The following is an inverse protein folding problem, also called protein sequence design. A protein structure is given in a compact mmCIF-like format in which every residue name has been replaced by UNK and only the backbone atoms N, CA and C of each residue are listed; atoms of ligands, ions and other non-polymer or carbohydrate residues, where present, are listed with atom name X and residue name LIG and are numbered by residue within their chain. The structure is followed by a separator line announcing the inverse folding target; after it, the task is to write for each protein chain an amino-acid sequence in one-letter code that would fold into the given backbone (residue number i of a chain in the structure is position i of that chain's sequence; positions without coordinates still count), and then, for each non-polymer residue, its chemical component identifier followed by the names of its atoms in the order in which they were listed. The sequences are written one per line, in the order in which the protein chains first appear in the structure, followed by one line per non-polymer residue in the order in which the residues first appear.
data_IF_455306267656
#
_entry.id   IF_455306267656
#
_cell.length_a   1.000
_cell.length_b   1.000
_cell.length_c   1.000
_cell.angle_alpha   90.00
_cell.angle_beta   90.00
_cell.angle_gamma   90.00
#
_symmetry.space_group_name_H-M   'P 1'
#
loop_
_entity.id
_entity.type
_entity.pdbx_description
1 polymer ?
#
# COMPACT_ATOMS: atom_id res chain seq x y z
N UNK A 1 -3.43 32.82 -78.47
CA UNK A 1 -3.78 31.35 -77.32
C UNK A 1 -2.77 31.46 -76.10
N UNK A 2 -3.44 32.08 -75.15
CA UNK A 2 -2.94 31.89 -73.99
C UNK A 2 -3.30 30.53 -72.90
N UNK A 3 -1.98 29.52 -72.79
CA UNK A 3 -2.58 28.64 -72.21
C UNK A 3 -2.61 28.93 -70.21
N UNK A 4 -3.99 28.51 -69.83
CA UNK A 4 -3.78 28.93 -68.84
C UNK A 4 -2.93 27.43 -67.12
N UNK A 5 -2.09 27.38 -66.97
CA UNK A 5 -1.57 26.62 -66.02
C UNK A 5 -2.20 26.52 -64.81
N UNK A 6 -3.09 25.47 -64.30
CA UNK A 6 -4.15 25.39 -63.20
C UNK A 6 -3.39 24.63 -62.50
N UNK A 7 -2.14 25.10 -61.47
CA UNK A 7 -1.48 24.57 -60.12
C UNK A 7 -2.69 24.08 -58.97
N UNK A 8 -2.09 22.74 -59.25
CA UNK A 8 -2.93 21.65 -58.17
C UNK A 8 -2.18 22.16 -56.91
N UNK A 9 -2.33 22.74 -55.65
CA UNK A 9 -1.71 22.81 -54.41
C UNK A 9 -2.09 21.33 -53.62
N UNK A 10 -1.46 20.42 -53.85
CA UNK A 10 -1.90 18.95 -53.13
C UNK A 10 -1.44 19.60 -51.30
N UNK A 11 -2.51 19.72 -50.50
CA UNK A 11 -2.14 19.80 -48.94
C UNK A 11 -2.30 18.87 -48.17
N UNK A 12 -1.01 18.27 -48.10
CA UNK A 12 -0.72 17.12 -47.50
C UNK A 12 -0.35 16.96 -46.10
N UNK A 13 -1.81 16.37 -45.44
CA UNK A 13 -2.23 16.63 -44.13
C UNK A 13 -1.30 15.20 -43.10
N UNK A 14 -0.36 15.83 -42.62
CA UNK A 14 0.69 14.69 -41.94
C UNK A 14 -0.14 14.84 -40.54
N UNK A 15 -0.80 13.66 -40.29
CA UNK A 15 -1.54 13.13 -39.26
C UNK A 15 -0.14 12.90 -38.55
N UNK A 16 0.41 13.70 -37.44
CA UNK A 16 1.07 13.42 -36.37
C UNK A 16 1.38 12.55 -35.47
N UNK A 17 0.31 11.48 -35.91
CA UNK A 17 0.32 10.14 -34.36
C UNK A 17 1.16 10.25 -33.32
N UNK A 18 0.46 11.55 -32.48
CA UNK A 18 1.56 11.68 -31.10
C UNK A 18 1.32 10.12 -30.42
N UNK A 19 2.30 9.46 -30.26
CA UNK A 19 2.64 8.07 -29.89
C UNK A 19 2.25 8.15 -28.29
N UNK A 20 1.16 7.71 -27.64
CA UNK A 20 1.13 7.83 -26.16
C UNK A 20 2.58 6.97 -25.68
N UNK A 21 2.92 7.60 -24.67
CA UNK A 21 4.02 7.24 -23.91
C UNK A 21 2.94 6.29 -22.46
N UNK A 22 3.73 4.76 -22.89
CA UNK A 22 3.55 4.22 -21.81
C UNK A 22 3.54 4.37 -20.45
N UNK A 23 2.58 4.03 -19.34
CA UNK A 23 2.48 4.19 -17.90
C UNK A 23 3.13 3.07 -17.68
N UNK A 24 4.18 3.07 -16.49
CA UNK A 24 4.86 1.74 -15.79
C UNK A 24 3.77 1.02 -15.37
N UNK A 25 3.84 -0.47 -15.10
CA UNK A 25 3.13 -1.32 -14.84
C UNK A 25 3.23 -1.82 -13.56
N UNK A 26 2.34 -2.04 -12.49
CA UNK A 26 2.51 -2.47 -11.10
C UNK A 26 3.78 -4.00 -11.34
N UNK A 27 4.55 -3.78 -10.23
CA UNK A 27 5.40 -5.28 -9.46
C UNK A 27 4.30 -6.28 -9.19
N UNK A 28 4.87 -7.73 -8.84
CA UNK A 28 4.38 -8.86 -8.26
C UNK A 28 5.45 -8.25 -7.17
N UNK A 29 5.01 -8.47 -5.81
CA UNK A 29 5.76 -8.21 -4.44
C UNK A 29 6.27 -10.02 -4.72
N UNK A 30 8.08 -10.23 -3.73
CA UNK A 30 7.95 -11.69 -3.86
C UNK A 30 8.23 -11.77 -2.27
N UNK A 31 9.23 -11.32 -1.87
CA UNK A 31 9.79 -11.25 -0.58
C UNK A 31 9.85 -10.25 0.33
N UNK A 32 10.16 -9.88 1.39
CA UNK A 32 8.97 -10.96 2.42
C UNK A 32 7.46 -11.07 1.41
N UNK A 33 7.41 -12.30 2.16
CA UNK A 33 5.54 -12.77 2.04
C UNK A 33 5.09 -11.90 2.80
N UNK A 34 3.60 -11.71 1.98
CA UNK A 34 2.52 -11.12 3.45
C UNK A 34 2.52 -12.45 4.25
N UNK A 35 2.27 -11.80 5.81
CA UNK A 35 2.05 -12.02 7.20
C UNK A 35 2.77 -13.17 7.45
N UNK A 36 4.32 -13.07 6.76
CA UNK A 36 5.32 -13.73 7.47
C UNK A 36 6.04 -13.69 8.13
N UNK A 37 6.65 -14.74 9.25
CA UNK A 37 8.08 -13.78 10.34
C UNK A 37 9.02 -14.23 9.71
N UNK A 38 10.19 -13.00 9.55
CA UNK A 38 11.18 -13.25 8.84
C UNK A 38 12.33 -13.66 9.95
N UNK A 39 13.04 -14.54 9.78
CA UNK A 39 13.80 -15.01 11.38
C UNK A 39 15.35 -14.88 10.51
N UNK A 40 16.07 -14.48 11.70
CA UNK A 40 17.36 -14.35 11.13
C UNK A 40 17.98 -15.12 12.23
N UNK A 41 18.73 -15.66 11.84
CA UNK A 41 19.63 -17.21 12.85
C UNK A 41 21.14 -15.37 12.87
N UNK A 42 21.23 -15.57 14.53
CA UNK A 42 22.47 -15.91 14.60
C UNK A 42 22.98 -14.45 14.91
N UNK A 43 22.41 -12.87 15.00
CA UNK A 43 22.84 -11.19 15.26
C UNK A 43 22.39 -11.41 16.89
N UNK A 44 23.64 -10.96 17.90
CA UNK A 44 23.05 -9.82 19.14
C UNK A 44 22.95 -8.67 18.77
N UNK A 45 22.85 -8.62 17.58
CA UNK A 45 22.11 -6.99 17.05
C UNK A 45 20.95 -7.05 16.89
N UNK A 46 20.39 -5.53 17.65
CA UNK A 46 18.97 -5.06 17.54
C UNK A 46 18.04 -4.68 15.56
N UNK A 47 19.07 -4.95 15.26
CA UNK A 47 18.75 -5.06 14.08
C UNK A 47 19.34 -6.12 13.01
N UNK A 48 18.36 -6.26 11.48
CA UNK A 48 18.49 -7.29 10.59
C UNK A 48 18.51 -6.80 9.37
N UNK A 49 19.41 -7.28 8.52
CA UNK A 49 19.51 -6.89 6.69
C UNK A 49 18.39 -7.97 6.59
N UNK A 50 17.02 -6.99 5.52
CA UNK A 50 16.23 -7.61 5.41
C UNK A 50 16.08 -7.66 3.93
N UNK A 51 16.29 -8.49 3.09
CA UNK A 51 15.92 -8.72 1.41
C UNK A 51 14.98 -8.80 0.72
N UNK A 52 14.13 -7.25 0.39
CA UNK A 52 13.38 -7.01 -0.44
C UNK A 52 13.23 -7.28 -1.48
N UNK A 53 12.20 -8.23 -2.48
CA UNK A 53 12.12 -8.71 -3.69
C UNK A 53 11.12 -8.59 -4.70
N UNK A 54 11.07 -8.32 -6.14
CA UNK A 54 9.69 -8.19 -6.53
C UNK A 54 10.25 -8.38 -7.82
N UNK A 55 8.91 -8.40 -8.70
CA UNK A 55 9.13 -9.13 -10.22
C UNK A 55 9.52 -7.54 -11.08
N UNK A 56 10.40 -7.50 -12.34
CA UNK A 56 10.30 -6.94 -12.98
C UNK A 56 9.00 -6.43 -13.77
N UNK A 57 8.76 -4.92 -13.47
CA UNK A 57 7.55 -4.43 -15.00
C UNK A 57 8.02 -3.76 -15.65
N UNK A 58 6.57 -3.45 -16.88
CA UNK A 58 7.27 -2.63 -18.29
C UNK A 58 7.30 -1.49 -17.92
N UNK A 59 7.51 -0.54 -19.08
CA UNK A 59 7.80 0.42 -18.84
C UNK A 59 8.27 1.08 -17.79
N UNK A 60 9.22 1.13 -17.32
CA UNK A 60 9.60 1.05 -15.36
C UNK A 60 11.47 1.22 -15.64
N UNK A 61 11.25 2.40 -15.75
CA UNK A 61 12.77 2.99 -15.42
C UNK A 61 13.79 2.43 -14.18
N UNK A 62 13.03 2.89 -12.86
CA UNK A 62 13.64 2.48 -11.53
C UNK A 62 12.12 2.33 -10.18
N UNK A 63 12.34 1.99 -8.99
CA UNK A 63 11.32 1.63 -8.29
C UNK A 63 11.65 2.26 -7.30
N UNK A 64 10.67 2.60 -6.49
CA UNK A 64 10.70 3.16 -4.39
C UNK A 64 10.43 1.95 -4.20
N UNK A 65 11.05 1.23 -3.32
CA UNK A 65 11.08 0.58 -1.95
C UNK A 65 10.42 1.83 -0.87
N UNK A 66 8.79 1.55 -0.54
CA UNK A 66 8.68 2.20 0.54
C UNK A 66 8.45 0.82 1.59
N UNK A 67 8.60 0.83 2.88
CA UNK A 67 8.73 0.52 4.27
C UNK A 67 8.41 1.47 5.23
N UNK A 68 7.53 0.54 6.17
CA UNK A 68 6.84 1.43 7.41
C UNK A 68 7.00 0.41 8.38
N UNK A 69 7.60 0.88 9.73
CA UNK A 69 7.83 0.09 10.67
C UNK A 69 6.01 0.82 11.56
N UNK A 70 5.18 -0.68 11.50
CA UNK A 70 3.77 -0.25 12.03
C UNK A 70 3.77 0.17 13.56
N UNK A 71 4.86 0.32 14.22
CA UNK A 71 4.71 0.72 15.69
C UNK A 71 5.29 2.07 15.66
N UNK A 72 6.28 2.59 15.23
CA UNK A 72 6.87 3.63 14.88
C UNK A 72 6.00 5.09 14.10
N UNK A 73 5.72 4.35 13.09
CA UNK A 73 5.14 4.81 11.72
C UNK A 73 6.38 5.84 10.82
N UNK A 74 7.52 5.06 11.30
CA UNK A 74 9.05 5.50 10.52
C UNK A 74 8.61 5.04 9.29
N UNK A 75 9.08 5.92 8.21
CA UNK A 75 9.15 5.47 7.02
C UNK A 75 10.58 5.41 6.27
N UNK A 76 10.96 4.10 5.68
CA UNK A 76 12.21 4.01 4.58
C UNK A 76 11.73 4.15 3.19
N UNK A 77 12.33 5.00 3.03
CA UNK A 77 12.15 5.03 1.13
C UNK A 77 13.68 4.36 0.21
N UNK A 78 13.56 3.86 -0.67
CA UNK A 78 15.06 3.10 -1.35
C UNK A 78 15.24 3.33 -2.48
N UNK A 79 15.28 4.28 -3.69
CA UNK A 79 14.91 3.97 -4.77
C UNK A 79 16.35 3.26 -5.66
N UNK A 80 15.90 2.14 -6.54
CA UNK A 80 16.30 1.50 -7.01
C UNK A 80 16.02 1.16 -8.57
N UNK A 81 17.08 0.63 -9.68
CA UNK A 81 16.75 0.00 -10.78
C UNK A 81 17.04 -1.49 -10.95
N UNK A 82 17.34 -2.20 -9.93
CA UNK A 82 17.12 -3.63 -9.46
C UNK A 82 15.46 -3.94 -9.13
N UNK A 83 15.30 -5.46 -9.22
CA UNK A 83 14.35 -5.81 -8.42
C UNK A 83 14.36 -6.27 -7.20
N UNK A 84 15.39 -6.01 -6.40
CA UNK A 84 15.76 -6.17 -5.26
C UNK A 84 16.36 -4.86 -4.57
N UNK A 85 16.08 -5.49 -3.16
CA UNK A 85 17.56 -4.00 -2.13
C UNK A 85 17.22 -5.16 -0.99
N UNK A 86 18.75 -4.49 -0.16
CA UNK A 86 18.74 -4.94 0.96
C UNK A 86 18.41 -4.06 1.89
N UNK A 87 17.55 -3.97 3.33
CA UNK A 87 17.31 -2.84 4.32
C UNK A 87 17.54 -3.20 5.43
N UNK A 88 18.43 -2.73 6.54
CA UNK A 88 18.42 -2.80 7.93
C UNK A 88 17.52 -2.15 8.39
N UNK A 89 17.00 -3.82 9.02
CA UNK A 89 15.87 -2.60 9.81
C UNK A 89 15.59 -3.46 11.23
N UNK A 90 14.95 -2.37 12.33
CA UNK A 90 14.61 -2.80 13.42
C UNK A 90 14.32 -3.93 14.05
N UNK A 91 14.19 -5.17 14.71
CA UNK A 91 13.75 -6.30 14.92
C UNK A 91 12.58 -6.07 15.85
N UNK A 92 11.88 -7.13 16.24
CA UNK A 92 10.65 -6.95 17.40
C UNK A 92 9.71 -5.71 16.92
N UNK A 93 9.32 -6.12 15.55
CA UNK A 93 8.36 -5.30 15.21
C UNK A 93 7.58 -5.61 13.97
N UNK A 94 6.39 -4.96 13.48
CA UNK A 94 5.77 -5.13 11.91
C UNK A 94 5.85 -4.48 11.49
N UNK A 95 6.41 -4.97 10.35
CA UNK A 95 6.43 -3.94 8.98
C UNK A 95 5.46 -3.92 8.19
N UNK A 96 4.66 -2.72 7.53
CA UNK A 96 4.54 -3.14 6.00
C UNK A 96 5.21 -2.40 4.46
N UNK A 97 4.95 -2.82 3.98
CA UNK A 97 6.35 -2.56 2.21
C UNK A 97 5.33 -2.58 1.26
N UNK A 98 5.73 -1.81 0.44
CA UNK A 98 5.56 -2.06 -1.15
C UNK A 98 6.44 -1.36 -2.24
N UNK A 99 6.63 -1.36 -3.61
CA UNK A 99 6.79 -0.79 -4.12
C UNK A 99 6.25 0.03 -5.44
N UNK A 100 6.79 1.25 -5.90
CA UNK A 100 6.31 1.90 -6.65
C UNK A 100 7.17 2.16 -8.21
N UNK A 101 6.41 1.73 -8.86
CA UNK A 101 7.34 1.92 -10.15
C UNK A 101 7.41 3.33 -10.81
N UNK A 102 8.06 3.73 -11.61
CA UNK A 102 8.78 5.17 -12.34
C UNK A 102 9.11 4.92 -13.19
N UNK A 103 8.73 5.32 -14.80
CA UNK A 103 9.43 5.92 -15.73
C UNK A 103 9.67 6.98 -16.08
N UNK A 104 10.85 6.90 -16.41
CA UNK A 104 11.63 8.27 -16.80
C UNK A 104 10.96 8.98 -18.17
N UNK A 105 9.85 8.62 -18.59
CA UNK A 105 9.16 9.32 -19.71
C UNK A 105 7.74 9.68 -19.36
N UNK A 106 7.19 8.86 -18.33
CA UNK A 106 5.94 9.35 -18.00
C UNK A 106 5.90 9.76 -16.29
N UNK A 107 5.34 10.81 -15.78
CA UNK A 107 4.44 11.34 -14.97
C UNK A 107 3.73 10.49 -13.85
N UNK A 108 3.14 9.56 -14.79
CA UNK A 108 2.13 8.35 -13.93
C UNK A 108 3.17 7.33 -13.31
N UNK A 109 2.70 6.73 -12.07
CA UNK A 109 3.64 5.62 -11.24
C UNK A 109 2.30 4.66 -11.38
N UNK A 110 3.06 3.77 -10.79
CA UNK A 110 1.94 2.42 -10.27
C UNK A 110 2.64 1.92 -9.26
N UNK A 111 1.76 1.76 -8.50
CA UNK A 111 1.67 1.00 -7.23
C UNK A 111 1.39 -0.34 -7.13
N UNK A 112 2.47 -1.00 -6.48
CA UNK A 112 2.21 -2.71 -5.72
C UNK A 112 1.09 -3.22 -5.05
N UNK A 113 0.47 -4.14 -4.70
CA UNK A 113 0.18 -4.41 -3.43
C UNK A 113 0.83 -4.08 -2.13
N UNK A 114 0.51 -4.07 -0.95
CA UNK A 114 1.10 -3.66 0.29
C UNK A 114 1.20 -5.09 0.71
N UNK A 115 1.88 -5.23 1.48
CA UNK A 115 2.75 -6.71 2.49
C UNK A 115 2.83 -6.48 3.61
N UNK A 116 2.83 -7.37 4.35
CA UNK A 116 2.95 -7.27 6.45
C UNK A 116 3.86 -8.39 6.68
N UNK A 117 5.03 -7.84 7.17
CA UNK A 117 5.82 -8.79 7.76
C UNK A 117 6.32 -8.62 9.02
N UNK A 118 6.53 -9.42 10.19
CA UNK A 118 7.30 -9.43 11.50
C UNK A 118 8.36 -9.67 11.34
N UNK A 119 9.28 -8.70 11.79
CA UNK A 119 11.31 -9.03 11.95
C UNK A 119 11.34 -9.20 13.78
N UNK A 120 10.85 -10.27 13.50
CA UNK A 120 11.26 -10.96 15.23
C UNK A 120 12.48 -10.75 15.83
N UNK A 121 12.47 -10.56 17.19
CA UNK A 121 13.20 -9.99 17.79
C UNK A 121 14.26 -10.93 18.77
N UNK A 122 15.02 -10.95 18.89
CA UNK A 122 15.38 -12.11 19.86
C UNK A 122 14.81 -12.33 21.25
N UNK A 123 14.34 -13.04 21.20
CA UNK A 123 13.82 -14.10 22.77
C UNK A 123 12.21 -13.27 22.67
N UNK A 124 12.06 -12.63 22.44
CA UNK A 124 10.26 -12.30 22.55
C UNK A 124 9.37 -13.52 22.79
N UNK A 125 8.65 -13.58 23.60
CA UNK A 125 8.06 -14.69 24.36
C UNK A 125 6.24 -14.63 23.60
N UNK A 126 5.90 -13.26 22.95
CA UNK A 126 5.06 -12.93 22.27
C UNK A 126 5.13 -11.50 21.50
N UNK A 127 4.54 -11.85 20.32
CA UNK A 127 4.29 -11.07 19.03
C UNK A 127 3.45 -9.86 18.78
N UNK A 128 3.97 -8.74 18.38
CA UNK A 128 2.46 -7.67 18.12
C UNK A 128 1.61 -7.90 17.19
N UNK A 129 0.60 -8.11 17.09
CA UNK A 129 -0.60 -8.15 15.85
C UNK A 129 0.17 -7.57 14.44
N UNK A 130 -0.54 -8.00 13.65
CA UNK A 130 -0.01 -7.58 12.02
C UNK A 130 -1.29 -6.04 12.24
N UNK A 131 -1.23 -5.12 11.59
CA UNK A 131 -2.00 -4.32 11.02
C UNK A 131 -3.51 -4.78 10.98
N UNK A 132 -4.36 -4.79 10.59
CA UNK A 132 -6.04 -5.50 10.20
C UNK A 132 -5.93 -4.80 8.75
N UNK A 133 -6.13 -6.15 8.07
CA UNK A 133 -6.41 -6.19 6.45
C UNK A 133 -7.96 -5.51 6.22
N UNK A 134 -8.09 -4.05 5.77
CA UNK A 134 -8.85 -3.11 5.51
C UNK A 134 -10.01 -4.03 4.71
N UNK A 135 -11.34 -5.05 4.33
CA UNK A 135 -12.14 -5.44 3.32
C UNK A 135 -13.12 -4.13 2.80
N UNK A 136 -13.61 -3.76 3.81
CA UNK A 136 -14.31 -3.00 3.35
C UNK A 136 -15.09 -1.65 4.25
N UNK A 137 -15.29 -0.71 3.65
CA UNK A 137 -15.19 -0.14 2.16
C UNK A 137 -13.53 0.27 1.73
N UNK A 138 -13.51 -0.38 0.55
CA UNK A 138 -11.86 0.12 -0.06
C UNK A 138 -11.55 1.97 -0.01
N UNK A 139 -10.24 1.24 0.01
CA UNK A 139 -9.84 3.11 -0.06
C UNK A 139 -10.22 3.67 -1.38
N UNK A 140 -10.67 4.83 -1.29
CA UNK A 140 -11.15 5.73 -2.29
C UNK A 140 -12.68 4.86 -2.71
N UNK A 141 -13.33 4.55 -2.10
CA UNK A 141 -14.78 3.63 -2.39
C UNK A 141 -15.82 4.87 -2.63
N UNK A 142 -16.65 4.78 -3.76
CA UNK A 142 -17.88 6.00 -3.33
C UNK A 142 -19.05 4.92 -3.42
N UNK A 143 -19.35 5.17 -1.60
CA UNK A 143 -21.18 4.78 -1.53
C UNK A 143 -22.50 5.57 -1.62
N UNK A 144 -22.97 5.28 -2.97
CA UNK A 144 -24.24 6.14 -3.43
C UNK A 144 -24.84 5.88 -2.49
N UNK A 145 -25.91 6.87 -1.32
CA UNK A 145 -27.00 6.96 -1.10
C UNK A 145 -27.15 5.74 0.19
N UNK A 146 -26.12 5.57 0.63
CA UNK A 146 -26.17 4.39 1.76
C UNK A 146 -26.35 4.99 3.38
N UNK A 147 -27.33 4.44 4.20
CA UNK A 147 -26.60 5.68 5.33
C UNK A 147 -26.13 4.62 6.54
N UNK A 148 -26.28 3.37 6.15
CA UNK A 148 -25.45 1.96 6.90
C UNK A 148 -24.50 1.81 6.58
N UNK A 149 -23.32 1.68 6.63
CA UNK A 149 -21.88 1.14 6.24
C UNK A 149 -21.26 0.28 6.32
N UNK A 150 -21.34 -1.16 6.37
CA UNK A 150 -20.68 -2.48 6.90
C UNK A 150 -19.00 -1.88 6.81
N UNK A 151 -18.93 -2.27 7.95
CA UNK A 151 -16.92 -1.50 8.22
C UNK A 151 -16.65 -3.07 8.33
N UNK A 152 -15.58 -3.91 7.53
CA UNK A 152 -15.19 -5.37 7.65
C UNK A 152 -13.92 -4.96 7.31
N UNK A 153 -12.64 -5.92 8.30
CA UNK A 153 -11.80 -6.20 8.11
C UNK A 153 -10.85 -7.40 8.32
N UNK A 154 -9.73 -7.83 8.49
CA UNK A 154 -9.16 -9.25 8.83
C UNK A 154 -8.03 -8.92 9.57
N UNK A 155 -7.84 -9.35 10.90
CA UNK A 155 -6.64 -9.54 11.74
C UNK A 155 -5.98 -10.72 11.51
N UNK A 156 -4.25 -10.52 11.85
CA UNK A 156 -3.41 -11.39 11.84
C UNK A 156 -2.87 -11.07 12.83
N UNK A 157 -2.39 -12.21 13.62
CA UNK A 157 -1.21 -12.20 14.79
C UNK A 157 -0.84 -13.59 14.60
N UNK A 158 0.73 -13.96 14.80
CA UNK A 158 1.42 -15.32 14.46
C UNK A 158 1.34 -16.19 15.58
N UNK A 159 0.96 -15.34 17.06
CA UNK A 159 0.72 -15.99 18.13
C UNK A 159 -0.95 -16.62 18.33
N UNK A 160 -2.03 -15.72 16.84
CA UNK A 160 -3.17 -16.47 17.20
C UNK A 160 -3.92 -15.42 18.70
N UNK A 161 -3.23 -14.76 19.34
CA UNK A 161 -4.24 -14.18 20.65
C UNK A 161 -4.92 -12.92 20.67
N UNK A 162 -5.12 -12.45 19.32
CA UNK A 162 -5.82 -11.26 18.97
C UNK A 162 -6.70 -11.53 20.04
N UNK A 163 -7.28 -10.52 20.85
CA UNK A 163 -7.94 -10.05 22.08
C UNK A 163 -9.10 -9.16 21.39
N UNK A 164 -8.76 -8.16 21.13
CA UNK A 164 -10.33 -7.48 20.18
C UNK A 164 -9.65 -6.49 18.87
N UNK A 165 -11.05 -5.79 18.76
CA UNK A 165 -9.82 -4.35 17.42
C UNK A 165 -10.94 -2.99 18.44
N UNK A 166 -10.15 -1.98 17.83
CA UNK A 166 -10.62 -0.49 17.75
C UNK A 166 -10.75 -0.11 16.32
N UNK A 167 -12.11 0.50 16.21
CA UNK A 167 -12.62 0.86 14.87
C UNK A 167 -12.20 2.68 15.22
N UNK A 168 -11.96 3.64 14.32
CA UNK A 168 -12.09 4.71 14.12
C UNK A 168 -12.29 5.30 13.00
N UNK A 169 -13.11 6.01 12.99
CA UNK A 169 -13.96 6.73 11.76
C UNK A 169 -13.44 8.10 11.98
N UNK A 170 -13.06 8.67 11.10
CA UNK A 170 -12.86 10.17 11.27
C UNK A 170 -13.44 11.38 10.07
N UNK A 171 -13.99 12.27 10.37
CA UNK A 171 -14.84 12.89 9.24
C UNK A 171 -13.90 13.76 8.29
N UNK A 172 -13.05 13.55 7.77
CA UNK A 172 -12.20 14.65 6.62
C UNK A 172 -12.71 16.02 6.80
N UNK A 173 -13.82 16.38 6.84
CA UNK A 173 -14.47 17.95 6.90
C UNK A 173 -14.13 18.57 8.02
N UNK A 174 -14.03 18.15 9.22
CA UNK A 174 -14.15 18.20 10.48
C UNK A 174 -13.35 17.85 11.38
N UNK A 175 -12.60 17.04 11.45
CA UNK A 175 -11.84 15.98 12.00
C UNK A 175 -12.70 15.04 13.02
N UNK A 176 -14.10 15.06 13.02
CA UNK A 176 -15.04 14.44 13.86
C UNK A 176 -14.29 13.21 14.13
N UNK A 177 -13.83 12.75 15.17
CA UNK A 177 -13.95 10.80 15.59
C UNK A 177 -14.92 10.00 15.81
N UNK A 178 -15.17 9.00 15.49
CA UNK A 178 -16.24 8.00 16.10
C UNK A 178 -15.50 7.27 16.50
N UNK A 179 -15.41 5.86 17.58
CA UNK A 179 -14.53 5.60 18.42
C UNK A 179 -15.46 4.33 18.78
N UNK A 180 -15.30 3.17 18.25
CA UNK A 180 -16.14 1.63 18.45
C UNK A 180 -14.65 0.86 19.14
N UNK A 181 -14.75 0.65 20.74
CA UNK A 181 -13.70 0.08 21.27
C UNK A 181 -13.56 -1.25 21.63
N UNK A 182 -12.96 -2.30 21.79
CA UNK A 182 -13.11 -4.08 22.32
C UNK A 182 -14.02 -5.03 21.55
N UNK A 183 -14.05 -4.27 19.73
CA UNK A 183 -14.66 -5.21 18.97
C UNK A 183 -14.48 -6.51 19.14
N UNK A 184 -15.09 -7.67 18.92
CA UNK A 184 -14.53 -9.11 19.30
C UNK A 184 -14.97 -10.12 17.82
N UNK A 185 -15.47 -8.98 16.61
CA UNK A 185 -15.60 -9.20 15.34
C UNK A 185 -15.11 -8.71 14.69
N UNK A 186 -15.32 -9.24 13.47
CA UNK A 186 -14.67 -8.44 12.62
C UNK A 186 -15.20 -7.58 11.09
N UNK A 187 -16.54 -7.48 11.79
CA UNK A 187 -17.39 -6.23 11.20
C UNK A 187 -18.05 -5.93 11.91
N UNK A 188 -18.65 -4.20 11.48
CA UNK A 188 -19.39 -3.63 12.09
C UNK A 188 -20.55 -2.82 11.01
N UNK A 189 -21.46 -2.72 11.58
CA UNK A 189 -22.74 -1.71 10.87
C UNK A 189 -22.58 -0.55 11.41
N UNK A 190 -22.17 0.45 10.88
CA UNK A 190 -21.65 2.15 11.28
C UNK A 190 -23.33 3.00 10.74
N UNK A 191 -23.65 3.80 11.22
CA UNK A 191 -25.12 4.59 10.56
C UNK A 191 -23.79 5.94 9.96
N UNK A 192 -24.03 6.03 9.14
CA UNK A 192 -23.03 7.44 8.61
C UNK A 192 -23.86 8.41 7.89
N UNK A 193 -23.10 9.55 8.12
CA UNK A 193 -24.11 10.69 7.14
C UNK A 193 -23.64 10.89 5.90
N UNK A 194 -24.38 11.02 5.02
CA UNK A 194 -24.55 11.41 3.14
C UNK A 194 -23.66 12.64 3.33
N UNK A 195 -23.39 12.52 1.80
CA UNK A 195 -22.19 13.85 1.40
C UNK A 195 -20.73 13.87 2.39
N UNK A 196 -20.74 12.87 2.71
CA UNK A 196 -19.17 13.29 3.52
C UNK A 196 -18.19 12.46 3.06
N UNK A 197 -16.69 13.17 3.42
CA UNK A 197 -15.89 11.88 3.10
C UNK A 197 -15.34 11.64 4.73
N UNK A 198 -15.18 10.11 4.48
CA UNK A 198 -14.50 9.70 6.35
C UNK A 198 -13.57 8.98 5.51
N UNK A 199 -12.47 9.18 6.54
CA UNK A 199 -11.28 7.78 6.89
C UNK A 199 -11.35 6.95 7.82
N UNK A 200 -10.59 5.60 7.89
CA UNK A 200 -11.09 4.52 8.61
C UNK A 200 -9.68 3.63 8.94
N UNK A 201 -10.19 3.16 10.08
CA UNK A 201 -8.29 2.44 10.72
C UNK A 201 -9.04 1.30 11.95
N UNK A 202 -8.17 0.44 11.35
CA UNK A 202 -8.62 -0.51 12.37
C UNK A 202 -7.31 -0.41 13.44
N UNK A 203 -7.53 -0.44 14.74
CA UNK A 203 -5.86 -0.95 15.99
C UNK A 203 -6.68 -2.66 16.18
N UNK A 204 -5.94 -3.37 16.34
CA UNK A 204 -5.65 -4.71 16.67
C UNK A 204 -4.73 -5.07 17.72
N UNK A 205 -5.41 -5.42 18.79
CA UNK A 205 -4.63 -5.48 20.28
C UNK A 205 -4.61 -7.06 20.18
N UNK A 206 -3.76 -7.47 21.06
CA UNK A 206 -3.80 -9.09 22.11
C UNK A 206 -3.78 -8.65 23.37
N UNK A 207 -3.22 -9.83 24.17
CA UNK A 207 -3.47 -9.83 25.26
C UNK A 207 -2.35 -8.99 25.97
N UNK A 208 -1.22 -8.54 25.18
CA UNK A 208 0.22 -7.77 26.34
C UNK A 208 -0.80 -6.33 26.08
N UNK A 209 -1.36 -5.66 24.83
CA UNK A 209 -1.49 -4.52 24.53
C UNK A 209 -3.33 -3.77 25.14
#
# INVERSE_FOLDING_TARGET
MIKKYTLFFVLILIFSCKESIPDPEKVLLINPENNNTCLFSNSNSNFAEVEFSWTESKHTDNYDLIIENQITNENISKTTNLTTSQVNLERGAPYSWYVVSKSDSSENIALSETRNFYLEAQSQLAHIPFPAKLIYPLNESILNSVNIVTFQWEGYDLDGDIKNYDLIIENASNSAEIKYEKILIEALDIELQNGNVYLWKIITRDNEN
#
